data_IF_907786494388
#
_entry.id   IF_907786494388
#
_cell.length_a   1.000
_cell.length_b   1.000
_cell.length_c   1.000
_cell.angle_alpha   90.00
_cell.angle_beta   90.00
_cell.angle_gamma   90.00
#
_symmetry.space_group_name_H-M   'P 1'
#
loop_
_entity.id
_entity.type
_entity.pdbx_description
1 polymer ?
#
# COMPACT_ATOMS: atom_id res chain seq x y z
N UNK A 1 0.66 6.26 2.70
CA UNK A 1 -0.68 5.19 3.42
C UNK A 1 -1.20 5.77 4.16
N UNK A 2 -2.31 6.86 4.34
CA UNK A 2 -3.20 7.07 5.80
C UNK A 2 -4.21 5.82 5.83
N UNK A 3 -4.50 4.80 7.23
CA UNK A 3 -4.99 4.06 7.26
C UNK A 3 -6.05 4.36 8.06
N UNK A 4 -6.92 3.44 8.10
CA UNK A 4 -8.92 4.01 9.38
C UNK A 4 -9.41 2.54 8.83
N UNK A 5 -9.76 2.15 10.19
CA UNK A 5 -10.58 1.21 9.95
C UNK A 5 -11.77 1.80 10.33
N UNK A 6 -13.02 1.58 9.62
CA UNK A 6 -14.36 1.86 10.23
C UNK A 6 -15.05 0.59 9.98
N UNK A 7 -16.02 0.69 11.39
CA UNK A 7 -17.22 -0.23 11.80
C UNK A 7 -18.45 0.49 11.54
N UNK A 8 -19.63 -0.44 11.29
CA UNK A 8 -21.13 -0.11 10.52
C UNK A 8 -21.32 -0.57 12.03
N UNK A 9 -22.49 -0.50 13.19
CA UNK A 9 -23.46 -1.23 13.46
C UNK A 9 -25.06 -0.55 12.89
N UNK A 10 -25.44 -1.95 12.48
CA UNK A 10 -27.28 -1.56 12.57
C UNK A 10 -28.13 -2.91 13.09
N UNK A 11 -28.19 -2.59 14.39
CA UNK A 11 -29.22 -2.66 15.34
C UNK A 11 -30.56 -2.51 14.89
N UNK A 12 -31.54 -3.30 14.40
CA UNK A 12 -32.89 -2.70 14.70
C UNK A 12 -33.97 -2.58 15.96
N UNK A 13 -33.78 -1.66 16.75
CA UNK A 13 -33.87 -1.15 17.79
C UNK A 13 -33.76 0.53 17.76
N UNK A 14 -34.64 1.06 17.56
CA UNK A 14 -34.21 2.46 18.09
C UNK A 14 -33.64 3.17 18.64
N UNK A 15 -32.15 3.77 18.38
CA UNK A 15 -31.46 4.36 18.80
C UNK A 15 -30.48 4.79 17.84
N UNK A 16 -30.86 6.36 17.26
CA UNK A 16 -30.07 7.22 15.71
C UNK A 16 -28.34 7.60 16.18
N UNK A 17 -28.00 6.54 16.78
CA UNK A 17 -26.27 7.18 16.79
C UNK A 17 -25.40 5.72 17.41
N UNK A 18 -26.13 4.67 16.13
CA UNK A 18 -24.77 3.57 16.83
C UNK A 18 -23.49 4.24 16.48
N UNK A 19 -22.37 4.70 17.39
CA UNK A 19 -21.24 5.28 16.97
C UNK A 19 -20.58 4.64 16.07
N UNK A 20 -20.47 4.54 15.07
CA UNK A 20 -19.18 3.68 14.13
C UNK A 20 -17.75 4.39 15.22
N UNK A 21 -17.13 3.15 15.28
CA UNK A 21 -16.21 2.61 16.32
C UNK A 21 -15.09 2.89 15.12
N UNK A 22 -13.54 3.58 15.07
CA UNK A 22 -12.73 3.67 14.38
C UNK A 22 -11.87 3.40 14.97
N UNK A 23 -10.71 2.66 14.14
CA UNK A 23 -8.97 2.28 14.90
C UNK A 23 -8.14 2.67 13.98
N UNK A 24 -7.25 3.41 14.17
CA UNK A 24 -5.68 3.41 13.34
C UNK A 24 -5.00 2.76 13.52
N UNK A 25 -4.95 2.45 11.69
CA UNK A 25 -3.07 1.46 12.34
C UNK A 25 -2.39 2.01 11.71
N UNK A 26 -2.09 3.28 12.01
CA UNK A 26 -1.03 4.31 11.71
C UNK A 26 0.02 3.74 13.07
N UNK A 27 1.51 4.66 12.48
CA UNK A 27 2.61 4.34 13.29
C UNK A 27 3.61 3.31 12.66
N UNK A 28 4.40 2.65 13.71
CA UNK A 28 5.27 1.99 13.32
C UNK A 28 5.11 0.45 12.60
N UNK A 29 5.44 -0.24 11.20
CA UNK A 29 5.08 -1.62 10.41
C UNK A 29 6.29 -1.66 10.46
N UNK A 30 6.30 -3.31 9.70
CA UNK A 30 8.10 -3.77 9.45
C UNK A 30 7.35 -3.57 7.51
N UNK A 31 9.19 -3.32 6.84
CA UNK A 31 9.19 -3.94 5.92
C UNK A 31 9.80 -4.29 5.26
N UNK A 32 9.22 -5.17 4.10
CA UNK A 32 10.54 -6.00 4.16
C UNK A 32 10.70 -5.95 2.23
N UNK A 33 12.00 -6.37 1.93
CA UNK A 33 12.16 -6.55 0.36
C UNK A 33 11.45 -7.76 -0.61
N UNK A 34 11.79 -8.29 -1.34
CA UNK A 34 11.28 -8.84 -2.34
C UNK A 34 11.59 -10.37 -1.83
N UNK A 35 13.52 -10.54 -1.61
CA UNK A 35 13.88 -11.64 -1.43
C UNK A 35 14.21 -11.63 0.20
N UNK A 36 13.76 -11.20 0.94
CA UNK A 36 13.99 -10.89 2.70
C UNK A 36 15.21 -10.36 3.03
N UNK A 37 16.32 -10.41 2.27
CA UNK A 37 17.20 -9.41 2.61
C UNK A 37 17.38 -8.70 3.39
N UNK A 38 16.28 -7.54 3.43
CA UNK A 38 16.32 -6.38 3.78
C UNK A 38 14.77 -6.52 4.73
N UNK A 39 14.78 -6.28 6.01
CA UNK A 39 13.93 -6.28 6.74
C UNK A 39 14.13 -4.68 8.08
N UNK A 40 13.26 -3.80 7.91
CA UNK A 40 13.35 -2.48 8.54
C UNK A 40 11.85 -2.09 9.01
N UNK A 41 11.83 -1.52 10.34
CA UNK A 41 10.86 -0.81 10.63
C UNK A 41 10.48 0.41 9.82
N UNK A 42 9.44 0.49 9.14
CA UNK A 42 9.19 1.96 8.63
C UNK A 42 7.64 2.45 9.24
N UNK A 43 7.45 4.07 9.00
CA UNK A 43 5.89 4.82 9.92
C UNK A 43 4.95 4.99 8.47
N UNK A 44 3.61 4.44 8.63
CA UNK A 44 2.88 4.29 7.98
C UNK A 44 1.79 5.77 8.76
N UNK A 45 1.41 6.65 7.81
CA UNK A 45 1.77 6.97 6.27
C UNK A 45 3.83 7.06 5.95
N UNK A 46 4.19 6.37 5.53
CA UNK A 46 4.94 6.42 4.71
C UNK A 46 5.99 5.76 3.36
N UNK A 47 7.08 6.18 2.93
CA UNK A 47 7.32 5.02 2.05
C UNK A 47 8.49 4.45 2.12
N UNK A 48 8.89 3.42 1.32
CA UNK A 48 10.01 2.68 1.53
C UNK A 48 11.39 3.84 1.52
N UNK A 49 12.02 4.64 0.14
CA UNK A 49 13.03 5.46 0.65
C UNK A 49 13.07 6.25 1.92
N UNK A 50 11.88 6.72 2.33
CA UNK A 50 11.88 7.35 3.55
C UNK A 50 12.22 6.36 5.12
N UNK A 51 12.03 5.40 5.03
CA UNK A 51 12.31 4.33 5.68
C UNK A 51 13.68 3.39 5.74
N UNK A 52 14.30 3.38 4.77
CA UNK A 52 15.56 3.25 4.31
C UNK A 52 16.35 4.47 4.84
N UNK A 53 16.08 5.36 4.66
CA UNK A 53 16.35 6.73 4.78
C UNK A 53 16.88 6.96 5.97
N UNK A 54 16.08 7.26 6.96
CA UNK A 54 16.01 6.72 8.08
C UNK A 54 16.60 6.62 9.30
N UNK A 55 16.75 4.98 8.81
CA UNK A 55 17.80 3.63 8.71
C UNK A 55 18.96 3.64 8.68
N UNK A 56 19.48 5.04 7.55
CA UNK A 56 20.74 5.27 7.63
C UNK A 56 21.41 4.00 6.39
N UNK A 57 19.85 2.97 5.74
CA UNK A 57 20.52 2.07 4.96
C UNK A 57 20.58 3.02 3.66
N UNK A 58 20.60 4.35 3.22
CA UNK A 58 20.95 5.05 2.17
C UNK A 58 20.99 6.38 2.68
N UNK A 59 22.11 7.46 1.90
CA UNK A 59 22.02 8.36 1.62
C UNK A 59 20.27 9.11 1.33
N UNK A 60 20.61 10.57 1.40
CA UNK A 60 19.66 11.06 1.02
C UNK A 60 19.22 10.70 -0.64
N UNK A 61 18.41 10.63 -0.86
CA UNK A 61 18.03 10.39 -2.54
C UNK A 61 18.18 11.67 -3.18
N UNK A 62 17.98 12.48 -2.99
CA UNK A 62 18.43 14.12 -3.57
C UNK A 62 19.42 14.58 -3.72
N UNK A 63 20.28 13.70 -3.01
CA UNK A 63 21.99 14.07 -2.95
C UNK A 63 22.83 13.08 -4.24
N UNK A 64 23.07 14.34 -5.38
CA UNK A 64 23.91 14.35 -6.43
C UNK A 64 23.37 12.92 -7.13
N UNK A 65 23.60 11.81 -7.57
CA UNK A 65 22.91 11.08 -8.42
C UNK A 65 22.32 9.59 -8.30
N UNK A 66 21.88 9.62 -6.72
CA UNK A 66 21.17 8.90 -5.82
C UNK A 66 20.05 8.48 -6.92
N UNK A 67 19.44 9.27 -7.60
CA UNK A 67 17.99 8.93 -8.33
C UNK A 67 18.30 7.58 -9.11
N UNK A 68 19.77 7.71 -10.05
CA UNK A 68 20.37 6.31 -10.63
C UNK A 68 20.67 5.46 -9.17
N UNK A 69 21.28 5.54 -8.41
CA UNK A 69 22.06 4.70 -7.53
C UNK A 69 21.18 4.05 -7.03
N UNK A 70 19.93 4.22 -6.42
CA UNK A 70 18.87 3.97 -5.63
C UNK A 70 17.79 3.57 -6.69
N UNK A 71 17.52 3.51 -7.58
CA UNK A 71 16.64 2.83 -8.93
C UNK A 71 16.37 1.39 -8.20
N UNK A 72 17.73 0.50 -7.74
CA UNK A 72 17.12 -0.36 -7.34
C UNK A 72 15.63 -0.62 -6.61
N UNK A 73 15.53 0.63 -5.98
CA UNK A 73 14.38 0.34 -4.59
C UNK A 73 13.07 0.06 -5.66
N UNK A 74 13.19 1.13 -6.47
CA UNK A 74 11.64 1.08 -7.52
C UNK A 74 11.51 -0.20 -7.83
N UNK A 75 12.89 -0.69 -8.16
CA UNK A 75 12.19 -1.58 -9.40
C UNK A 75 12.30 -2.76 -8.05
N UNK A 76 12.52 -3.06 -6.74
CA UNK A 76 12.22 -4.46 -6.03
C UNK A 76 10.54 -4.18 -5.82
N UNK A 77 9.95 -5.13 -5.24
CA UNK A 77 8.38 -5.62 -4.47
C UNK A 77 9.33 -5.22 -3.50
N UNK A 78 8.18 -4.72 -2.37
CA UNK A 78 8.60 -3.95 -0.87
C UNK A 78 6.94 -4.78 -0.29
N UNK A 79 7.09 -5.27 1.00
CA UNK A 79 6.27 -5.82 1.84
C UNK A 79 5.96 -5.51 3.22
N UNK A 80 4.71 -4.25 3.30
CA UNK A 80 4.50 -3.83 4.54
C UNK A 80 4.09 -5.03 5.54
N UNK A 81 4.45 -5.23 6.65
CA UNK A 81 3.73 -6.24 7.74
C UNK A 81 3.11 -5.78 8.70
N UNK A 82 2.19 -5.64 9.78
CA UNK A 82 1.36 -5.49 10.90
C UNK A 82 1.10 -6.06 11.79
N UNK A 83 1.37 -6.87 13.05
CA UNK A 83 -0.19 -7.27 13.97
C UNK A 83 -0.45 -6.42 14.61
N UNK A 84 -1.72 -6.53 15.06
CA UNK A 84 -2.32 -5.68 15.74
C UNK A 84 -3.21 -6.54 16.30
N UNK A 85 -3.80 -5.93 17.71
CA UNK A 85 -5.13 -6.38 18.45
C UNK A 85 -6.33 -5.26 18.33
N UNK A 86 -7.70 -6.35 18.39
CA UNK A 86 -8.82 -5.05 17.93
C UNK A 86 -9.06 -4.57 19.62
N UNK A 87 -9.00 -3.28 19.36
CA UNK A 87 -9.73 -3.13 20.71
C UNK A 87 -11.16 -2.78 21.24
N UNK A 88 -12.08 -3.75 20.49
CA UNK A 88 -13.12 -3.74 20.90
C UNK A 88 -13.03 -5.32 20.63
N UNK A 89 -14.86 -6.00 20.97
CA UNK A 89 -15.28 -7.42 21.35
C UNK A 89 -15.92 -7.15 19.18
N UNK A 90 -15.86 -8.33 19.00
CA UNK A 90 -15.85 -8.60 17.78
C UNK A 90 -17.53 -9.06 17.66
N UNK A 91 -17.89 -9.76 18.59
CA UNK A 91 -19.09 -10.14 18.05
C UNK A 91 -20.34 -9.19 18.69
N UNK A 92 -19.75 -7.64 19.16
CA UNK A 92 -20.43 -7.01 19.15
C UNK A 92 -20.84 -6.45 17.70
N UNK A 93 -20.50 -6.81 17.26
CA UNK A 93 -20.43 -5.50 15.23
C UNK A 93 -20.58 -6.64 14.29
N UNK A 94 -21.68 -5.88 13.60
CA UNK A 94 -22.31 -6.74 12.53
C UNK A 94 -21.28 -6.46 10.84
N UNK A 95 -21.14 -5.23 11.27
CA UNK A 95 -19.83 -5.00 10.27
C UNK A 95 -18.21 -4.61 10.49
N UNK A 96 -17.69 -5.12 9.58
CA UNK A 96 -15.73 -3.98 10.10
C UNK A 96 -15.14 -4.21 8.82
N UNK A 97 -14.64 -3.21 8.27
CA UNK A 97 -14.29 -2.81 7.51
C UNK A 97 -12.39 -1.87 7.70
N UNK A 98 -11.99 -2.45 6.33
CA UNK A 98 -10.72 -2.00 6.76
C UNK A 98 -10.46 -0.80 5.34
N UNK A 99 -9.92 0.21 5.66
CA UNK A 99 -10.21 1.51 5.01
C UNK A 99 -8.90 1.86 4.47
N UNK A 100 -7.88 2.11 3.72
CA UNK A 100 -6.75 2.83 3.34
C UNK A 100 -7.54 4.00 2.11
N UNK A 101 -7.21 5.16 2.75
CA UNK A 101 -7.31 6.78 2.12
C UNK A 101 -6.57 6.65 1.31
N UNK A 102 -5.74 5.96 0.68
CA UNK A 102 -4.82 6.37 0.01
C UNK A 102 -3.43 5.00 0.08
N UNK A 103 -2.77 4.39 -0.77
CA UNK A 103 -2.33 3.03 -0.87
C UNK A 103 -1.41 3.64 -2.73
N UNK A 104 -0.31 3.84 -2.40
CA UNK A 104 0.75 3.93 -3.73
C UNK A 104 1.23 2.77 -4.28
N UNK A 105 1.28 2.23 -5.05
CA UNK A 105 -0.16 1.77 -5.84
C UNK A 105 -0.43 0.29 -6.01
N UNK A 106 -0.02 -0.13 -6.78
CA UNK A 106 -0.40 -1.63 -6.96
C UNK A 106 -0.01 -2.55 -6.18
N UNK A 107 -0.80 -3.09 -5.42
CA UNK A 107 -0.69 -4.22 -4.27
C UNK A 107 -1.72 -5.44 -4.02
N UNK A 108 -1.04 -6.12 -3.02
CA UNK A 108 -2.54 -7.12 -2.74
C UNK A 108 -1.87 -7.12 -1.00
N UNK A 109 -3.72 -7.18 -0.63
CA UNK A 109 -3.88 -6.74 0.75
C UNK A 109 -4.20 -7.86 1.33
N UNK A 110 -3.58 -8.63 2.30
CA UNK A 110 -4.03 -10.04 2.76
C UNK A 110 -4.03 -9.72 4.42
N UNK A 111 -5.06 -10.08 4.87
CA UNK A 111 -5.35 -10.08 6.41
C UNK A 111 -4.93 -11.48 6.81
N UNK A 112 -4.64 -11.70 7.85
CA UNK A 112 -4.59 -13.26 8.71
C UNK A 112 -4.62 -14.42 7.53
N UNK A 113 -3.54 -13.85 6.50
CA UNK A 113 -2.99 -14.99 4.93
C UNK A 113 -4.25 -14.77 4.22
N UNK A 114 -4.97 -14.29 3.90
CA UNK A 114 -6.20 -14.32 3.35
C UNK A 114 -5.87 -13.34 2.53
N UNK A 115 -6.20 -13.26 1.41
CA UNK A 115 -6.35 -11.81 0.03
C UNK A 115 -7.59 -11.71 0.28
N UNK A 116 -7.51 -10.12 0.85
CA UNK A 116 -8.83 -9.31 0.96
C UNK A 116 -9.02 -8.46 -0.23
N UNK A 117 -7.75 -8.41 -1.20
CA UNK A 117 -7.99 -7.00 -2.17
C UNK A 117 -6.53 -6.61 -3.06
N UNK A 118 -6.97 -6.46 -4.02
CA UNK A 118 -5.73 -5.71 -4.94
C UNK A 118 -5.97 -4.32 -5.17
N UNK A 119 -5.19 -3.31 -5.06
CA UNK A 119 -5.00 -2.01 -5.86
C UNK A 119 -3.96 -1.45 -6.87
N UNK A 120 -4.25 -0.81 -7.73
CA UNK A 120 -3.72 -0.34 -8.66
C UNK A 120 -4.18 1.03 -9.15
N UNK A 121 -4.38 1.60 -8.12
CA UNK A 121 -4.94 3.12 -8.21
C UNK A 121 -4.47 4.18 -7.43
N UNK A 122 -3.30 5.06 -7.09
CA UNK A 122 -3.04 5.73 -5.62
C UNK A 122 -4.23 6.98 -5.31
N UNK A 123 -4.80 7.31 -6.17
CA UNK A 123 -5.94 8.51 -6.03
C UNK A 123 -6.99 8.57 -5.88
N UNK A 124 -7.15 6.92 -4.99
CA UNK A 124 -8.41 6.32 -4.68
C UNK A 124 -8.33 5.85 -3.48
N UNK A 125 -9.64 5.90 -2.48
CA UNK A 125 -9.70 5.55 -1.17
C UNK A 125 -10.40 3.74 -1.42
N UNK A 126 -9.56 2.93 -0.94
CA UNK A 126 -10.22 1.45 -0.89
C UNK A 126 -11.06 1.12 0.31
N UNK A 127 -11.81 0.03 0.54
CA UNK A 127 -12.75 -0.25 1.46
C UNK A 127 -12.87 -1.61 1.47
N UNK A 128 -12.34 -2.66 2.44
CA UNK A 128 -12.02 -3.73 2.13
C UNK A 128 -13.54 -4.41 3.31
N UNK A 129 -14.25 -5.16 3.22
CA UNK A 129 -15.24 -5.69 4.03
C UNK A 129 -14.60 -7.08 4.54
N UNK A 130 -13.76 -6.98 6.32
CA UNK A 130 -13.43 -8.23 6.25
C UNK A 130 -14.12 -8.54 7.62
N UNK A 131 -14.90 -8.59 7.68
CA UNK A 131 -15.91 -9.14 8.91
C UNK A 131 -15.84 -10.92 8.95
N UNK A 132 -15.96 -11.05 8.57
CA UNK A 132 -15.67 -12.80 8.20
C UNK A 132 -14.16 -13.47 8.03
N UNK A 133 -13.23 -12.49 8.27
CA UNK A 133 -11.47 -13.09 8.21
C UNK A 133 -10.95 -12.27 9.78
N UNK A 134 -11.39 -11.32 10.32
CA UNK A 134 -11.14 -10.30 11.67
C UNK A 134 -11.16 -11.12 12.79
N UNK A 135 -9.90 -11.26 13.57
CA UNK A 135 -9.71 -11.81 14.67
C UNK A 135 -9.48 -11.24 15.78
N UNK A 136 -9.22 -11.65 17.14
CA UNK A 136 -8.98 -10.94 18.21
C UNK A 136 -7.80 -10.01 17.81
N UNK A 137 -6.37 -11.04 17.76
CA UNK A 137 -5.23 -10.61 17.01
C UNK A 137 -4.87 -11.12 15.81
N UNK A 138 -4.37 -9.85 15.00
CA UNK A 138 -4.18 -9.63 13.55
C UNK A 138 -2.91 -10.03 12.83
N UNK A 139 -3.00 -10.32 11.70
CA UNK A 139 -2.03 -10.22 10.64
C UNK A 139 -2.37 -9.61 9.66
N UNK A 140 -1.62 -8.18 9.42
CA UNK A 140 -1.83 -7.36 7.91
C UNK A 140 -0.96 -7.49 7.20
N UNK A 141 -0.50 -8.27 5.77
CA UNK A 141 0.13 -7.45 4.98
C UNK A 141 -0.18 -6.45 3.73
N UNK A 142 0.56 -5.64 3.06
CA UNK A 142 0.55 -4.95 1.81
C UNK A 142 1.45 -5.24 0.86
N UNK A 143 0.99 -6.28 0.10
CA UNK A 143 2.69 -6.70 -0.91
C UNK A 143 2.48 -5.91 -1.97
N UNK A 144 3.42 -4.62 -2.21
CA UNK A 144 3.49 -3.81 -3.26
C UNK A 144 4.01 -4.49 -4.09
N UNK A 145 3.90 -4.44 -5.88
CA UNK A 145 4.65 -4.65 -6.59
C UNK A 145 5.18 -3.44 -6.98
N UNK A 146 6.56 -3.47 -7.91
CA UNK A 146 7.43 -2.16 -8.09
C UNK A 146 6.57 -1.67 -9.41
N UNK A 147 6.15 -0.33 -9.40
CA UNK A 147 5.54 -0.01 -10.05
C UNK A 147 5.56 0.62 -11.25
N UNK A 148 7.18 0.35 -11.59
CA UNK A 148 7.88 0.47 -12.91
C UNK A 148 7.92 -0.74 -13.92
N UNK A 149 7.68 -2.32 -13.01
CA UNK A 149 7.81 -3.52 -13.39
C UNK A 149 5.88 -3.52 -13.91
N UNK A 150 5.23 -3.07 -13.12
CA UNK A 150 3.42 -3.33 -13.24
C UNK A 150 3.88 -2.37 -14.74
N UNK A 151 3.76 -1.50 -15.13
CA UNK A 151 3.48 -0.33 -15.88
C UNK A 151 4.16 -0.93 -17.07
N UNK A 152 5.10 -1.89 -17.28
CA UNK A 152 5.62 -2.38 -18.61
C UNK A 152 5.04 -3.45 -18.73
N UNK A 153 4.33 -4.45 -17.48
CA UNK A 153 3.59 -5.05 -17.92
C UNK A 153 2.16 -4.42 -18.20
N UNK A 154 1.84 -3.83 -18.42
CA UNK A 154 0.38 -3.34 -18.43
C UNK A 154 0.29 -2.72 -20.02
N UNK A 155 1.50 -2.40 -20.41
CA UNK A 155 1.75 -1.77 -21.79
C UNK A 155 2.50 -2.80 -22.58
N UNK A 156 3.06 -3.99 -22.17
CA UNK A 156 3.19 -5.10 -23.01
C UNK A 156 1.75 -5.93 -23.42
N UNK A 157 0.77 -5.84 -22.25
CA UNK A 157 -0.21 -6.24 -22.54
C UNK A 157 -1.32 -5.86 -23.75
N UNK A 158 -1.13 -4.39 -23.09
CA UNK A 158 -2.01 -3.50 -24.36
C UNK A 158 -1.34 -3.68 -26.03
N UNK A 159 -2.16 -4.48 -26.61
CA UNK A 159 -1.33 -4.98 -28.00
C UNK A 159 -2.18 -4.59 -28.88
N UNK A 160 -3.22 -4.16 -29.14
CA UNK A 160 -4.18 -3.26 -29.72
C UNK A 160 -3.29 -1.88 -30.77
N UNK A 161 -2.78 -1.07 -30.13
CA UNK A 161 -2.22 -0.05 -30.56
C UNK A 161 -1.05 0.46 -29.52
N UNK A 162 -0.20 1.43 -29.88
CA UNK A 162 0.85 1.86 -28.83
C UNK A 162 0.06 3.30 -28.22
N UNK A 163 0.38 3.49 -26.83
CA UNK A 163 0.12 4.36 -26.64
C UNK A 163 1.46 5.42 -25.80
N UNK A 164 1.12 6.42 -26.80
CA UNK A 164 2.82 7.45 -26.78
C UNK A 164 2.65 8.13 -25.50
N UNK A 165 2.97 8.63 -24.48
CA UNK A 165 4.89 8.65 -24.85
C UNK A 165 5.23 7.34 -24.43
N UNK A 166 6.25 6.37 -25.03
CA UNK A 166 6.39 5.44 -23.94
C UNK A 166 7.58 5.39 -23.04
N UNK A 167 8.78 6.12 -23.40
CA UNK A 167 9.71 6.63 -22.61
C UNK A 167 9.94 8.24 -22.28
N UNK A 168 10.25 8.64 -21.25
CA UNK A 168 10.73 10.12 -21.75
C UNK A 168 11.76 10.42 -22.38
N UNK A 169 12.26 11.48 -22.74
CA UNK A 169 13.83 11.93 -22.96
C UNK A 169 15.00 11.30 -22.22
N UNK A 170 15.61 10.92 -22.72
CA UNK A 170 16.93 10.19 -22.14
C UNK A 170 17.62 11.46 -20.69
N UNK A 171 17.45 12.92 -21.15
CA UNK A 171 17.93 13.88 -20.20
C UNK A 171 16.83 13.83 -18.92
N UNK A 172 16.33 13.38 -18.95
CA UNK A 172 15.04 13.19 -17.72
C UNK A 172 15.77 12.03 -16.59
N UNK A 173 16.67 11.13 -17.57
CA UNK A 173 16.65 10.21 -16.46
C UNK A 173 15.33 8.98 -15.87
N UNK A 174 14.23 8.85 -16.34
CA UNK A 174 13.12 8.76 -16.22
C UNK A 174 12.95 7.13 -16.11
N UNK A 175 11.95 6.70 -15.72
CA UNK A 175 11.38 5.67 -16.37
C UNK A 175 9.68 5.54 -17.82
N UNK A 176 10.02 4.76 -18.20
CA UNK A 176 9.33 4.10 -19.45
C UNK A 176 7.74 3.79 -18.78
N UNK A 177 6.60 4.09 -19.46
CA UNK A 177 5.32 3.52 -19.56
C UNK A 177 4.83 4.45 -18.30
N UNK A 178 4.66 5.72 -17.60
CA UNK A 178 3.92 6.27 -16.96
C UNK A 178 3.04 6.43 -16.76
N UNK A 179 1.87 6.44 -18.23
CA UNK A 179 1.17 6.20 -18.62
C UNK A 179 -0.12 5.11 -18.55
N UNK A 180 0.83 3.92 -17.99
CA UNK A 180 -0.13 2.84 -18.05
C UNK A 180 -0.30 2.59 -16.58
N UNK A 181 -0.44 3.40 -15.39
CA UNK A 181 -0.06 3.21 -13.89
C UNK A 181 -1.24 4.56 -13.49
N UNK A 182 -1.89 4.09 -12.68
CA UNK A 182 -2.70 5.44 -11.96
C UNK A 182 -2.19 5.81 -10.32
N UNK A 183 -0.36 6.08 -11.22
CA UNK A 183 0.46 6.97 -10.17
C UNK A 183 0.46 8.81 -10.37
N UNK A 184 1.34 9.62 -9.32
CA UNK A 184 1.85 10.68 -9.69
C UNK A 184 3.02 10.46 -10.67
N UNK A 185 2.55 11.34 -11.49
CA UNK A 185 3.37 11.59 -12.77
C UNK A 185 4.29 12.32 -12.05
N UNK A 186 5.70 11.67 -12.25
CA UNK A 186 6.68 12.66 -12.31
C UNK A 186 7.57 12.52 -13.61
#
# INVERSE_FOLDING_TARGET
>A
MRLCLLLLLALCGADPTAAARSHSLRGSWSIRNANGSLELPGEVPGCVHMALFQRNLIQDPYYRFNDLNYRWISLDNWTYSKEFQIPFDISKWQKVHLIFESIDTVSEVLLNNVLIGKTNNMFRRYTFDITHVVKALNSIEVRFQSPVSYAAQQSRAHTLYQVPPNCPPSVQEGECHVNFIRKGAF
#
